data_IF_511504232079
#
_entry.id   IF_511504232079
#
_cell.length_a   1.000
_cell.length_b   1.000
_cell.length_c   1.000
_cell.angle_alpha   90.00
_cell.angle_beta   90.00
_cell.angle_gamma   90.00
#
_symmetry.space_group_name_H-M   'P 1'
#
loop_
_entity.id
_entity.type
_entity.pdbx_description
1 polymer ?
#
# COMPACT_ATOMS: atom_id res chain seq x y z
N UNK A 1 37.50 57.90 10.79
CA UNK A 1 36.19 57.16 9.81
C UNK A 1 36.03 55.86 10.10
N UNK A 2 34.73 55.60 11.06
CA UNK A 2 34.47 54.01 11.15
C UNK A 2 33.68 53.50 9.89
N UNK A 3 34.35 52.38 10.17
CA UNK A 3 33.77 51.07 8.91
C UNK A 3 31.94 50.84 9.61
N UNK A 4 30.94 50.56 8.79
CA UNK A 4 29.74 50.32 9.27
C UNK A 4 30.22 48.31 9.28
N UNK A 5 29.45 48.07 10.19
CA UNK A 5 29.05 46.88 10.68
C UNK A 5 27.81 45.99 9.82
N UNK A 6 28.18 45.41 8.65
CA UNK A 6 27.03 44.39 8.52
C UNK A 6 27.65 42.92 8.16
N UNK A 7 27.77 41.96 9.19
CA UNK A 7 28.42 40.79 8.69
C UNK A 7 26.56 40.05 8.92
N UNK A 8 26.17 39.96 8.02
CA UNK A 8 25.05 38.83 7.57
C UNK A 8 25.62 37.57 8.56
N UNK A 9 25.11 37.11 9.66
CA UNK A 9 24.79 35.59 9.75
C UNK A 9 24.77 35.03 8.89
N UNK A 10 25.97 33.52 8.24
CA UNK A 10 25.68 32.48 7.50
C UNK A 10 24.72 32.02 7.84
N UNK A 11 23.55 31.58 7.17
CA UNK A 11 22.34 31.28 6.81
C UNK A 11 22.93 29.70 7.73
N UNK A 12 22.07 29.40 8.69
CA UNK A 12 22.25 28.19 9.31
C UNK A 12 21.07 27.36 8.08
N UNK A 13 22.17 26.88 7.52
CA UNK A 13 21.59 25.62 6.67
C UNK A 13 20.92 24.62 7.50
N UNK A 14 19.46 24.57 6.85
CA UNK A 14 18.38 24.14 7.47
C UNK A 14 18.79 22.33 6.86
N UNK A 15 18.93 22.17 8.41
CA UNK A 15 19.18 20.39 8.18
C UNK A 15 18.10 20.08 7.66
N UNK A 16 18.11 19.85 6.29
CA UNK A 16 17.05 18.76 5.89
C UNK A 16 16.41 17.45 7.02
N UNK A 17 14.91 18.12 6.88
CA UNK A 17 14.27 17.38 8.13
C UNK A 17 14.29 15.93 7.24
N UNK A 18 14.63 15.22 8.14
CA UNK A 18 14.62 13.53 7.82
C UNK A 18 13.11 13.48 7.60
N UNK A 19 12.12 12.97 6.53
CA UNK A 19 11.19 12.79 6.47
C UNK A 19 10.33 12.26 7.68
N UNK A 20 9.01 12.63 8.06
CA UNK A 20 8.53 12.14 9.05
C UNK A 20 8.35 10.94 9.28
N UNK A 21 8.26 10.08 8.37
CA UNK A 21 8.14 8.79 8.18
C UNK A 21 8.98 7.67 8.19
N UNK A 22 10.89 8.32 8.13
CA UNK A 22 12.15 7.68 8.83
C UNK A 22 12.16 7.50 10.10
N UNK A 23 11.08 8.59 10.70
CA UNK A 23 11.78 8.17 12.50
C UNK A 23 10.54 6.97 13.05
N UNK A 24 9.51 7.22 12.53
CA UNK A 24 7.97 6.11 12.78
C UNK A 24 8.53 4.42 12.30
N UNK A 25 9.26 4.65 11.35
CA UNK A 25 9.61 3.64 10.44
C UNK A 25 10.33 2.77 11.70
N UNK A 26 11.82 3.78 11.94
CA UNK A 26 12.70 3.46 13.23
C UNK A 26 12.35 2.76 14.48
N UNK A 27 11.41 3.17 15.21
CA UNK A 27 10.20 2.92 16.23
C UNK A 27 9.89 1.50 16.00
N UNK A 28 9.09 1.61 14.65
CA UNK A 28 8.27 -0.12 14.20
C UNK A 28 9.10 -1.04 14.65
N UNK A 29 10.59 -1.00 13.92
CA UNK A 29 11.29 -1.90 13.45
C UNK A 29 12.45 -1.74 14.77
N UNK A 30 12.82 -1.19 15.29
CA UNK A 30 13.39 -1.46 16.55
C UNK A 30 12.67 -1.71 18.08
N UNK A 31 11.62 -1.53 17.95
CA UNK A 31 10.43 -1.22 19.31
C UNK A 31 9.50 -1.98 19.35
N UNK A 32 8.47 -1.72 17.80
CA UNK A 32 7.14 -2.77 17.81
C UNK A 32 6.80 -3.65 17.41
N UNK A 33 7.98 -4.12 16.41
CA UNK A 33 7.94 -5.13 15.87
C UNK A 33 8.89 -6.65 17.01
N UNK A 34 9.83 -5.90 17.82
CA UNK A 34 10.33 -7.05 18.53
C UNK A 34 9.71 -7.21 19.59
N UNK A 35 8.70 -6.19 20.12
CA UNK A 35 8.10 -6.63 21.62
C UNK A 35 6.02 -6.87 21.23
N UNK A 36 6.30 -7.09 19.80
CA UNK A 36 5.03 -7.43 19.67
C UNK A 36 4.44 -8.71 20.59
N UNK A 37 3.37 -8.67 20.78
CA UNK A 37 2.84 -10.00 21.39
C UNK A 37 1.31 -10.52 20.85
N UNK A 38 2.15 -11.87 20.28
CA UNK A 38 1.09 -12.47 19.04
C UNK A 38 0.94 -12.30 17.80
N UNK A 39 0.49 -12.98 17.27
CA UNK A 39 0.88 -12.86 15.71
C UNK A 39 -0.21 -11.68 14.77
N UNK A 40 -1.09 -11.49 15.59
CA UNK A 40 -2.38 -10.20 15.29
C UNK A 40 -1.41 -8.94 15.14
N UNK A 41 -0.94 -8.95 16.08
CA UNK A 41 0.36 -7.85 16.68
C UNK A 41 1.27 -7.74 15.97
N UNK A 42 2.10 -8.65 15.42
CA UNK A 42 3.06 -8.90 14.19
C UNK A 42 2.29 -8.52 13.04
N UNK A 43 1.69 -8.58 12.60
CA UNK A 43 0.99 -8.62 11.31
C UNK A 43 0.57 -7.50 11.39
N UNK A 44 -0.29 -6.93 12.17
CA UNK A 44 -0.72 -5.07 12.19
C UNK A 44 1.01 -4.34 12.24
N UNK A 45 1.80 -4.35 12.67
CA UNK A 45 2.93 -3.48 12.50
C UNK A 45 3.99 -4.07 11.58
N UNK A 46 3.98 -5.26 10.74
CA UNK A 46 4.73 -5.73 9.78
C UNK A 46 4.01 -4.78 8.29
N UNK A 47 2.65 -4.76 8.38
CA UNK A 47 1.50 -3.84 7.40
C UNK A 47 1.83 -2.58 7.97
N UNK A 48 2.16 -1.72 8.91
CA UNK A 48 2.21 -0.49 8.98
C UNK A 48 3.65 -0.07 8.66
N UNK A 49 4.81 -1.03 8.35
CA UNK A 49 5.83 -1.00 8.29
C UNK A 49 5.91 -0.58 6.68
N UNK A 50 4.99 -1.75 5.84
CA UNK A 50 4.65 -1.92 4.62
C UNK A 50 4.25 -0.56 4.16
N UNK A 51 3.04 0.10 5.36
CA UNK A 51 2.00 1.12 4.67
C UNK A 51 2.88 2.60 4.82
N UNK A 52 4.30 2.74 5.55
CA UNK A 52 4.88 3.64 5.60
C UNK A 52 6.24 3.93 4.42
N UNK A 53 6.45 2.60 3.94
CA UNK A 53 7.63 2.45 2.95
C UNK A 53 6.51 2.42 1.96
N UNK A 54 5.48 2.54 1.65
CA UNK A 54 4.22 2.44 0.41
C UNK A 54 4.36 4.49 0.65
N UNK A 55 3.90 5.32 1.28
CA UNK A 55 3.92 6.33 1.58
C UNK A 55 5.58 7.20 1.31
N UNK A 56 6.79 6.45 2.02
CA UNK A 56 7.85 7.40 1.21
C UNK A 56 7.94 6.83 -0.03
N UNK A 57 7.25 5.91 -1.06
CA UNK A 57 7.80 5.77 -1.83
C UNK A 57 7.34 6.51 -3.52
N UNK A 58 6.00 7.10 -2.76
CA UNK A 58 5.02 8.47 -3.45
C UNK A 58 5.73 9.40 -3.75
N UNK A 59 6.52 9.98 -2.74
CA UNK A 59 7.10 11.16 -2.87
C UNK A 59 8.72 11.12 -3.41
N UNK A 60 9.33 10.04 -3.32
CA UNK A 60 10.71 9.81 -3.81
C UNK A 60 10.40 9.35 -5.00
N UNK A 61 11.90 9.40 -5.71
CA UNK A 61 12.61 9.02 -7.44
C UNK A 61 13.60 8.18 -7.06
N UNK A 62 13.94 7.38 -8.64
CA UNK A 62 15.34 7.02 -8.48
C UNK A 62 15.64 5.79 -7.79
N UNK A 63 16.56 5.88 -7.11
CA UNK A 63 17.12 4.53 -5.87
C UNK A 63 16.54 4.91 -4.86
N UNK A 64 16.11 5.65 -4.47
CA UNK A 64 15.48 5.80 -3.05
C UNK A 64 13.98 5.66 -2.82
N UNK A 65 13.00 5.88 -4.27
CA UNK A 65 12.12 5.25 -4.21
C UNK A 65 11.91 3.73 -4.37
N UNK A 66 13.44 3.15 -5.41
CA UNK A 66 13.25 1.64 -5.67
C UNK A 66 13.54 0.88 -4.39
N UNK A 67 14.27 1.49 -3.51
CA UNK A 67 14.15 0.95 -1.87
C UNK A 67 13.59 0.97 -0.79
N UNK A 68 12.74 1.87 -1.22
CA UNK A 68 11.27 2.19 0.14
C UNK A 68 10.23 1.10 -1.14
N UNK A 69 10.37 1.00 -2.03
CA UNK A 69 9.39 -0.20 -2.62
C UNK A 69 9.65 -1.33 -2.18
N UNK A 70 11.33 -1.84 -2.18
CA UNK A 70 11.50 -3.22 -1.74
C UNK A 70 11.39 -3.11 -0.56
N UNK A 71 11.46 -2.56 0.36
CA UNK A 71 11.42 -2.42 1.91
C UNK A 71 9.69 -2.72 2.13
N UNK A 72 8.72 -2.30 1.45
CA UNK A 72 7.42 -2.27 1.62
C UNK A 72 6.98 -3.74 1.17
N UNK A 73 7.50 -4.03 -0.05
CA UNK A 73 7.05 -5.41 -0.41
C UNK A 73 7.22 -6.52 0.97
N UNK A 74 8.90 -5.93 0.75
CA UNK A 74 9.21 -7.39 1.99
C UNK A 74 8.85 -7.20 3.48
N UNK A 75 8.03 -6.14 4.06
CA UNK A 75 7.14 -6.14 4.94
C UNK A 75 5.82 -6.20 4.75
N UNK A 76 5.04 -6.10 3.69
CA UNK A 76 3.79 -6.67 3.49
C UNK A 76 3.81 -8.12 3.06
N UNK A 77 4.91 -9.08 2.65
CA UNK A 77 5.11 -10.17 2.50
C UNK A 77 5.53 -11.45 3.74
N UNK A 78 5.91 -10.66 4.96
CA UNK A 78 5.98 -10.78 5.85
C UNK A 78 4.73 -11.08 6.81
N UNK A 79 4.03 -10.30 6.97
CA UNK A 79 2.86 -9.68 7.72
C UNK A 79 1.46 -10.48 6.91
N UNK A 80 1.76 -11.10 5.20
CA UNK A 80 0.75 -12.21 4.56
C UNK A 80 1.20 -13.50 5.27
N UNK A 81 2.71 -13.45 5.46
CA UNK A 81 2.90 -15.16 5.99
C UNK A 81 2.29 -15.45 6.88
N UNK A 82 2.46 -14.45 8.12
CA UNK A 82 1.89 -14.62 9.40
C UNK A 82 0.49 -15.04 9.40
N UNK A 83 -0.07 -13.83 8.66
CA UNK A 83 -2.04 -13.59 8.33
C UNK A 83 -2.78 -14.84 8.23
N UNK A 84 -1.97 -15.67 7.09
CA UNK A 84 -2.44 -16.58 6.41
C UNK A 84 -2.17 -17.32 7.42
N UNK A 85 -1.29 -17.78 7.96
CA UNK A 85 -1.44 -19.16 9.46
C UNK A 85 -1.98 -18.80 10.07
N UNK A 86 -1.81 -17.80 10.81
CA UNK A 86 -2.51 -18.00 12.16
C UNK A 86 -3.71 -16.65 12.27
N UNK A 87 -4.51 -16.16 11.37
CA UNK A 87 -5.30 -15.25 11.47
C UNK A 87 -6.25 -15.88 10.41
N UNK A 88 -7.85 -15.89 10.80
CA UNK A 88 -8.78 -16.45 9.49
C UNK A 88 -9.18 -15.63 8.60
N UNK A 89 -9.38 -15.68 7.33
CA UNK A 89 -10.26 -14.90 6.35
C UNK A 89 -10.57 -13.77 6.75
N UNK A 90 -11.93 -13.75 7.22
CA UNK A 90 -12.50 -12.71 8.01
C UNK A 90 -12.08 -11.91 8.82
N UNK A 91 -10.98 -11.87 9.34
CA UNK A 91 -10.27 -11.23 10.02
C UNK A 91 -9.75 -9.29 10.06
N UNK A 92 -10.11 -8.74 10.54
CA UNK A 92 -10.38 -6.78 9.98
C UNK A 92 -8.62 -7.14 9.67
N UNK A 93 -7.65 -7.39 10.49
CA UNK A 93 -6.40 -6.80 10.37
C UNK A 93 -5.50 -8.01 8.82
N UNK A 94 -6.35 -8.96 8.54
CA UNK A 94 -5.84 -9.69 7.48
C UNK A 94 -6.44 -9.06 6.22
N UNK A 95 -7.90 -8.76 5.96
CA UNK A 95 -8.62 -8.21 5.35
C UNK A 95 -8.04 -6.61 4.81
N UNK A 96 -7.66 -6.18 5.88
CA UNK A 96 -6.74 -5.09 5.49
C UNK A 96 -5.65 -5.00 5.13
N UNK A 97 -4.78 -5.96 5.82
CA UNK A 97 -3.54 -6.15 4.70
C UNK A 97 -3.68 -6.65 3.32
N UNK A 98 -4.18 -7.04 3.04
CA UNK A 98 -4.43 -7.63 1.51
C UNK A 98 -5.14 -6.37 0.62
N UNK A 99 -6.29 -5.39 1.38
CA UNK A 99 -6.50 -4.07 0.81
C UNK A 99 -5.07 -3.38 0.48
N UNK A 100 -4.18 -3.19 1.42
CA UNK A 100 -3.42 -2.21 1.73
C UNK A 100 -2.24 -2.86 0.56
N UNK A 101 -1.94 -4.36 0.60
CA UNK A 101 -1.01 -4.47 -0.09
C UNK A 101 -1.59 -4.95 -1.90
N UNK A 102 -2.32 -5.06 -1.87
CA UNK A 102 -3.09 -4.49 -3.33
C UNK A 102 -2.78 -3.37 -4.12
N UNK A 103 -3.39 -2.46 -2.78
CA UNK A 103 -3.36 -0.96 -3.15
C UNK A 103 -1.83 -0.92 -3.58
N UNK A 104 -0.58 -1.29 -3.10
CA UNK A 104 0.92 -1.30 -3.74
C UNK A 104 0.82 -1.93 -4.57
N UNK A 105 0.86 -2.87 -4.75
CA UNK A 105 0.78 -3.50 -6.26
C UNK A 105 0.42 -2.89 -7.37
N UNK A 106 -0.69 -2.46 -7.56
CA UNK A 106 -1.35 -1.32 -8.28
C UNK A 106 -0.55 -0.45 -8.67
N UNK A 107 -1.01 0.30 -7.12
CA UNK A 107 -0.02 2.05 -8.01
C UNK A 107 1.86 1.72 -7.67
N UNK A 108 2.26 1.20 -6.99
CA UNK A 108 3.70 1.89 -6.83
C UNK A 108 4.00 0.69 -7.89
N UNK A 109 4.01 -0.97 -7.64
CA UNK A 109 4.65 -1.75 -8.61
C UNK A 109 4.12 -1.86 -10.15
N UNK A 110 3.07 -1.11 -10.49
CA UNK A 110 2.22 -1.02 -11.52
C UNK A 110 2.11 -2.36 -12.03
N UNK A 111 1.28 -2.85 -10.79
CA UNK A 111 1.08 -4.52 -11.42
C UNK A 111 -0.24 -4.67 -10.97
N UNK A 112 -0.99 -4.98 -12.47
CA UNK A 112 -2.64 -4.42 -11.78
C UNK A 112 -3.27 -5.74 -11.60
N UNK A 113 -2.59 -6.76 -12.62
CA UNK A 113 -3.05 -8.11 -12.67
C UNK A 113 -3.08 -8.64 -11.15
N UNK A 114 -1.34 -8.49 -10.59
CA UNK A 114 -1.39 -8.94 -9.20
C UNK A 114 -2.01 -8.72 -7.82
N UNK A 115 -2.29 -6.88 -8.24
CA UNK A 115 -3.00 -6.32 -7.68
C UNK A 115 -4.45 -7.10 -7.46
N UNK A 116 -5.47 -7.12 -8.47
CA UNK A 116 -6.58 -7.94 -8.78
C UNK A 116 -6.72 -9.13 -7.92
N UNK A 117 -5.38 -9.84 -8.61
CA UNK A 117 -5.68 -11.08 -7.64
C UNK A 117 -5.10 -11.67 -6.10
N UNK A 118 -4.65 -10.84 -5.80
CA UNK A 118 -4.58 -10.23 -4.02
C UNK A 118 -5.81 -9.99 -3.53
N UNK A 119 -6.58 -9.11 -3.98
CA UNK A 119 -7.61 -8.56 -3.85
C UNK A 119 -9.33 -9.77 -3.94
N UNK A 120 -8.94 -10.27 -5.10
CA UNK A 120 -10.08 -11.16 -5.15
C UNK A 120 -9.53 -12.20 -4.68
N UNK A 121 -8.81 -13.14 -3.97
CA UNK A 121 -8.34 -13.80 -3.19
C UNK A 121 -9.08 -13.51 -2.25
N UNK A 122 -8.36 -13.03 -1.24
CA UNK A 122 -9.09 -12.41 0.13
C UNK A 122 -9.97 -12.19 0.25
N UNK A 123 -11.05 -11.32 -1.04
CA UNK A 123 -12.31 -11.31 -0.88
C UNK A 123 -13.22 -12.67 -1.00
N UNK A 124 -13.02 -13.50 -1.92
CA UNK A 124 -13.42 -15.10 -1.98
C UNK A 124 -13.16 -15.61 -0.81
N UNK A 125 -11.65 -15.75 -0.61
CA UNK A 125 -11.73 -16.56 1.41
C UNK A 125 -12.37 -15.69 2.27
N UNK A 126 -12.90 -14.60 1.96
CA UNK A 126 -13.14 -13.80 4.09
C UNK A 126 -15.39 -14.39 2.88
N UNK A 127 -15.82 -14.63 1.93
CA UNK A 127 -17.20 -15.03 1.37
C UNK A 127 -17.19 -16.48 2.12
N UNK A 128 -16.39 -17.62 1.73
CA UNK A 128 -16.43 -18.69 1.69
C UNK A 128 -16.64 -18.92 3.51
N UNK A 129 -16.03 -18.23 4.33
CA UNK A 129 -15.85 -18.85 5.65
C UNK A 129 -16.41 -17.01 6.60
N UNK A 130 -17.87 -16.84 5.95
CA UNK A 130 -18.78 -15.97 6.85
C UNK A 130 -18.84 -15.80 8.39
N UNK A 131 -19.17 -17.56 8.29
CA UNK A 131 -19.75 -17.62 9.80
C UNK A 131 -18.43 -17.67 10.37
N UNK A 132 -17.32 -17.57 10.38
CA UNK A 132 -16.37 -17.30 11.47
C UNK A 132 -15.79 -16.02 11.76
N UNK A 133 -16.83 -14.92 10.92
CA UNK A 133 -17.14 -13.28 11.30
C UNK A 133 -17.66 -13.21 12.77
N UNK A 134 -16.74 -12.52 13.62
CA UNK A 134 -17.69 -12.22 15.19
C UNK A 134 -17.94 -11.17 14.99
N UNK A 135 -19.24 -10.90 15.18
CA UNK A 135 -20.00 -9.70 15.70
C UNK A 135 -19.07 -8.48 16.30
N UNK A 136 -18.17 -8.71 17.08
CA UNK A 136 -17.69 -7.61 17.22
C UNK A 136 -16.49 -7.03 16.16
N UNK A 137 -16.07 -7.63 15.21
CA UNK A 137 -15.34 -7.58 14.00
C UNK A 137 -16.15 -7.29 12.69
N UNK A 138 -17.75 -7.80 13.16
CA UNK A 138 -18.59 -7.43 11.81
C UNK A 138 -18.39 -6.21 10.87
N UNK A 139 -18.68 -4.98 11.38
CA UNK A 139 -18.46 -3.75 11.17
C UNK A 139 -17.07 -3.80 9.98
N UNK A 140 -15.81 -3.85 10.87
CA UNK A 140 -14.64 -3.42 10.56
C UNK A 140 -14.29 -4.16 9.09
N UNK A 141 -14.83 -5.77 9.11
CA UNK A 141 -14.60 -6.87 7.92
C UNK A 141 -15.24 -6.56 7.09
N UNK A 142 -16.72 -6.40 7.46
CA UNK A 142 -17.57 -5.77 5.99
C UNK A 142 -16.86 -4.54 5.30
N UNK A 143 -16.51 -3.67 5.97
CA UNK A 143 -16.40 -2.52 5.02
C UNK A 143 -14.85 -2.44 4.25
N UNK A 144 -14.50 -3.30 4.83
CA UNK A 144 -13.04 -3.75 4.48
C UNK A 144 -13.24 -4.64 3.14
N UNK A 145 -14.09 -5.42 3.31
CA UNK A 145 -14.66 -6.58 2.19
C UNK A 145 -15.27 -5.51 0.88
N UNK A 146 -15.93 -4.65 1.26
CA UNK A 146 -16.29 -3.46 0.68
C UNK A 146 -15.72 -2.60 -0.43
N UNK A 147 -14.60 -2.40 0.07
CA UNK A 147 -13.36 -1.68 -0.02
C UNK A 147 -12.74 -2.75 -1.55
N UNK A 148 -12.45 -3.75 -1.27
CA UNK A 148 -11.64 -4.80 -2.09
C UNK A 148 -12.25 -4.96 -2.65
N UNK A 149 -13.74 -5.05 -2.76
CA UNK A 149 -14.48 -5.49 -3.92
C UNK A 149 -14.98 -4.02 -4.32
N UNK A 150 -15.00 -2.88 -4.35
CA UNK A 150 -14.76 -2.10 -5.25
C UNK A 150 -13.31 -1.42 -5.98
N UNK A 151 -12.77 -1.69 -4.92
CA UNK A 151 -11.03 -1.52 -6.08
C UNK A 151 -10.78 -2.68 -7.34
N UNK A 152 -11.75 -4.17 -6.89
CA UNK A 152 -11.37 -5.03 -8.05
C UNK A 152 -12.49 -4.49 -8.97
N UNK A 153 -13.30 -4.08 -8.98
CA UNK A 153 -14.27 -3.51 -10.16
C UNK A 153 -13.78 -2.11 -10.86
N UNK A 154 -13.31 -1.07 -9.96
CA UNK A 154 -12.41 -0.36 -11.11
C UNK A 154 -11.32 -0.93 -11.57
N UNK A 155 -10.55 -1.17 -11.13
CA UNK A 155 -8.99 -2.11 -11.58
C UNK A 155 -9.01 -3.11 -12.98
N UNK A 156 -10.69 -3.91 -12.57
CA UNK A 156 -10.87 -4.40 -14.16
C UNK A 156 -11.43 -3.67 -15.12
N UNK A 157 -12.05 -2.65 -14.78
CA UNK A 157 -12.45 -1.58 -15.94
C UNK A 157 -11.71 -0.81 -16.38
N UNK A 158 -10.87 -0.51 -15.44
CA UNK A 158 -9.45 -0.12 -16.34
C UNK A 158 -8.71 -0.65 -17.20
N UNK A 159 -8.43 -1.83 -16.72
CA UNK A 159 -7.68 -3.06 -17.13
C UNK A 159 -8.46 -3.59 -18.76
N UNK A 160 -10.05 -3.58 -18.73
CA UNK A 160 -10.69 -3.66 -19.78
C UNK A 160 -10.44 -2.04 -20.97
N UNK A 161 -11.14 -0.65 -20.75
CA UNK A 161 -10.50 0.50 -21.33
C UNK A 161 -8.95 0.41 -22.10
N UNK A 162 -8.65 0.26 -21.03
CA UNK A 162 -6.32 0.13 -22.16
C UNK A 162 -7.01 -1.00 -22.92
N UNK A 163 -7.38 -2.20 -22.92
CA UNK A 163 -7.35 -3.24 -23.76
C UNK A 163 -8.44 -3.04 -25.06
N UNK A 164 -9.13 -1.86 -25.48
CA UNK A 164 -9.90 -1.91 -26.73
C UNK A 164 -8.76 -1.19 -27.34
N UNK A 165 -8.50 -1.50 -28.49
CA UNK A 165 -7.79 -0.54 -29.91
C UNK A 165 -8.80 0.30 -30.14
N UNK A 166 -8.19 1.33 -30.19
CA UNK A 166 -8.84 2.81 -30.91
C UNK A 166 -9.27 2.02 -32.33
N UNK A 167 -10.70 2.20 -32.24
CA UNK A 167 -11.32 2.29 -33.67
C UNK A 167 -11.04 2.99 -34.59
N UNK A 168 -10.09 2.39 -35.58
CA UNK A 168 -9.26 3.20 -36.64
C UNK A 168 -10.76 3.55 -37.20
N UNK A 169 -11.30 4.52 -37.62
CA UNK A 169 -12.07 5.33 -38.45
C UNK A 169 -11.54 5.31 -39.80
N UNK A 170 -11.84 4.22 -40.54
CA UNK A 170 -11.68 3.58 -41.81
C UNK A 170 -13.15 4.83 -42.53
N UNK A 171 -12.21 5.81 -42.81
CA UNK A 171 -13.05 6.59 -43.60
C UNK A 171 -13.17 6.23 -45.36
N UNK A 172 -14.62 5.88 -45.35
CA UNK A 172 -14.73 5.20 -46.74
C UNK A 172 -14.72 6.30 -47.52
N UNK A 173 -13.61 6.46 -48.45
CA UNK A 173 -13.94 7.62 -49.53
C UNK A 173 -14.49 6.49 -50.91
N UNK A 174 -15.65 6.83 -51.04
CA UNK A 174 -16.33 6.77 -52.25
C UNK A 174 -16.45 7.92 -53.39
N UNK A 175 -15.38 7.50 -54.32
CA UNK A 175 -15.80 8.37 -55.43
C UNK A 175 -16.08 7.16 -56.34
N UNK A 176 -17.16 8.06 -56.87
CA UNK A 176 -18.41 7.35 -57.80
C UNK A 176 -18.45 8.78 -59.03
#
# INVERSE_FOLDING_TARGET
AAAPPNGIPPHKKRNATKPAGADILKIIATQLIPNSVGDEGKVFYYKMKGDYHRYLSEFQTGAARKASASAALDAYQAASGIASADLPPTHPIRLGLALNFSVFYYEILNSPDRACHIAKQAFDDAIAELDTLSEESYKDSTLIMQLLRDNLTLWTSDQSAEAEPAADGAGDDVEG
#
